data_IF_233966388994
#
_entry.id   IF_233966388994
#
_cell.length_a   1.000
_cell.length_b   1.000
_cell.length_c   1.000
_cell.angle_alpha   90.00
_cell.angle_beta   90.00
_cell.angle_gamma   90.00
#
_symmetry.space_group_name_H-M   'P 1'
#
loop_
_entity.id
_entity.type
_entity.pdbx_description
1 polymer ?
#
# COMPACT_ATOMS: atom_id res chain seq x y z
N UNK A 1 29.67 27.81 -38.11
CA UNK A 1 28.36 27.18 -38.09
C UNK A 1 29.23 26.00 -37.13
N UNK A 2 29.68 26.03 -36.21
CA UNK A 2 30.01 24.61 -35.08
C UNK A 2 29.70 25.14 -33.79
N UNK A 3 29.25 26.21 -33.23
CA UNK A 3 29.23 26.76 -32.04
C UNK A 3 27.72 26.68 -31.60
N UNK A 4 26.58 26.57 -32.29
CA UNK A 4 25.65 26.29 -32.00
C UNK A 4 24.97 24.88 -31.44
N UNK A 5 25.65 24.38 -32.33
CA UNK A 5 24.92 22.78 -31.67
C UNK A 5 26.15 21.89 -30.66
N UNK A 6 26.89 22.38 -29.75
CA UNK A 6 27.45 22.29 -28.53
C UNK A 6 26.40 23.03 -27.62
N UNK A 7 25.64 23.84 -27.72
CA UNK A 7 25.04 24.76 -27.05
C UNK A 7 23.47 24.03 -26.99
N UNK A 8 23.30 23.55 -27.99
CA UNK A 8 21.65 22.36 -27.96
C UNK A 8 22.36 21.65 -26.99
N UNK A 9 23.31 20.96 -27.47
CA UNK A 9 23.85 19.14 -27.24
C UNK A 9 23.34 19.29 -25.28
N UNK A 10 24.45 20.44 -25.17
CA UNK A 10 24.07 20.54 -23.21
C UNK A 10 23.10 21.26 -22.52
N UNK A 11 22.26 22.22 -23.09
CA UNK A 11 21.19 21.80 -23.44
C UNK A 11 19.82 20.73 -23.29
N UNK A 12 20.07 19.80 -24.03
CA UNK A 12 19.46 18.55 -24.50
C UNK A 12 19.70 17.70 -22.64
N UNK A 13 21.37 17.66 -22.36
CA UNK A 13 21.59 16.87 -21.63
C UNK A 13 21.10 17.53 -20.13
N UNK A 14 21.03 18.82 -19.77
CA UNK A 14 20.54 19.12 -18.51
C UNK A 14 19.01 18.95 -18.19
N UNK A 15 17.84 18.94 -19.46
CA UNK A 15 16.43 18.93 -19.16
C UNK A 15 16.60 17.37 -18.91
N UNK A 16 17.69 16.07 -19.45
CA UNK A 16 16.69 14.84 -19.06
C UNK A 16 17.84 14.51 -17.91
N UNK A 17 18.29 15.13 -17.50
CA UNK A 17 19.11 14.72 -15.66
C UNK A 17 17.70 15.22 -14.93
N UNK A 18 17.08 16.19 -15.11
CA UNK A 18 16.16 16.77 -14.14
C UNK A 18 15.31 16.14 -14.20
N UNK A 19 14.97 16.38 -15.25
CA UNK A 19 13.29 14.68 -15.99
C UNK A 19 13.41 13.48 -15.18
N UNK A 20 14.36 13.05 -15.36
CA UNK A 20 14.88 11.43 -14.34
C UNK A 20 15.03 11.30 -12.92
N UNK A 21 15.69 12.54 -12.27
CA UNK A 21 15.81 12.79 -10.87
C UNK A 21 14.85 13.00 -10.02
N UNK A 22 13.73 13.17 -10.37
CA UNK A 22 12.25 13.98 -10.26
C UNK A 22 11.57 12.34 -10.37
N UNK A 23 12.21 11.62 -11.35
CA UNK A 23 11.35 10.12 -11.38
C UNK A 23 12.10 9.26 -10.32
N UNK A 24 13.73 8.81 -9.96
CA UNK A 24 13.82 8.20 -9.24
C UNK A 24 13.99 8.49 -7.67
N UNK A 25 13.42 9.47 -7.11
CA UNK A 25 13.18 10.38 -6.05
C UNK A 25 11.37 9.46 -5.56
N UNK A 26 11.17 9.59 -6.75
CA UNK A 26 9.58 9.08 -6.53
C UNK A 26 9.50 7.57 -6.08
N UNK A 27 10.12 6.89 -6.80
CA UNK A 27 9.66 5.33 -6.80
C UNK A 27 11.00 4.73 -5.53
N UNK A 28 11.19 5.23 -4.34
CA UNK A 28 12.39 4.81 -3.76
C UNK A 28 11.21 4.51 -2.05
N UNK A 29 10.23 4.88 -2.12
CA UNK A 29 9.84 4.66 -0.83
C UNK A 29 9.50 3.11 -0.68
N UNK A 30 10.23 2.98 0.40
CA UNK A 30 10.36 1.82 1.08
C UNK A 30 9.13 1.43 2.00
N UNK A 31 8.85 2.57 3.07
CA UNK A 31 8.06 3.14 3.88
C UNK A 31 7.39 3.84 3.71
N UNK A 32 5.70 4.09 3.60
CA UNK A 32 4.75 4.95 3.57
C UNK A 32 4.81 5.99 5.29
N UNK A 33 4.69 6.74 4.89
CA UNK A 33 5.42 7.49 6.41
C UNK A 33 4.03 7.53 7.28
N UNK A 34 4.66 7.49 8.93
CA UNK A 34 3.31 7.03 9.98
C UNK A 34 2.30 8.54 9.90
N UNK A 35 1.45 8.44 10.13
CA UNK A 35 0.44 9.73 10.38
C UNK A 35 1.10 10.12 11.30
N UNK A 36 0.55 11.30 11.96
CA UNK A 36 0.99 12.11 13.38
C UNK A 36 0.11 11.47 14.54
N UNK A 37 -0.61 10.89 14.20
CA UNK A 37 -1.57 10.16 15.64
C UNK A 37 -2.03 8.86 14.43
N UNK A 38 -2.48 7.54 15.38
CA UNK A 38 -2.74 6.44 15.05
C UNK A 38 -4.03 6.58 14.50
N UNK A 39 -4.95 5.99 13.54
CA UNK A 39 -6.24 6.06 13.06
C UNK A 39 -7.00 5.42 14.18
N UNK A 40 -8.12 5.86 14.07
CA UNK A 40 -9.27 5.63 15.00
C UNK A 40 -10.10 4.35 14.44
N UNK A 41 -10.83 3.61 15.12
CA UNK A 41 -11.39 2.54 15.10
C UNK A 41 -12.93 2.77 13.77
N UNK A 42 -13.52 4.22 14.21
CA UNK A 42 -14.42 4.88 13.50
C UNK A 42 -14.06 5.24 11.79
N UNK A 43 -12.49 5.37 11.47
CA UNK A 43 -11.49 5.81 10.61
C UNK A 43 -12.06 4.60 9.21
N UNK A 44 -12.94 3.96 8.82
CA UNK A 44 -13.47 3.01 7.76
C UNK A 44 -12.76 3.61 6.25
N UNK A 45 -13.68 5.31 6.41
CA UNK A 45 -13.71 5.92 5.29
C UNK A 45 -12.68 6.84 5.02
N UNK A 46 -11.80 7.33 4.42
CA UNK A 46 -11.15 8.43 4.49
C UNK A 46 -11.65 8.83 2.95
N UNK A 47 -11.63 10.11 2.94
CA UNK A 47 -11.79 11.46 1.56
C UNK A 47 -10.80 12.51 1.34
N UNK A 48 -9.81 12.45 0.04
CA UNK A 48 -9.62 13.50 -0.05
C UNK A 48 -9.23 13.89 -1.10
N UNK A 49 -9.77 14.86 -1.57
CA UNK A 49 -9.67 15.97 -2.48
C UNK A 49 -11.03 15.37 -3.03
N UNK A 50 -12.13 15.07 -2.63
CA UNK A 50 -13.49 14.23 -2.99
C UNK A 50 -13.19 13.02 -3.78
N UNK A 51 -12.24 12.39 -3.49
CA UNK A 51 -11.85 10.77 -3.63
C UNK A 51 -12.56 9.83 -2.59
N UNK A 52 -13.10 9.22 -2.86
CA UNK A 52 -13.58 8.67 -1.73
C UNK A 52 -12.65 6.81 -1.27
N UNK A 53 -12.00 6.60 -0.25
CA UNK A 53 -11.22 5.33 -0.17
C UNK A 53 -12.29 4.76 1.09
N UNK A 54 -12.25 3.35 0.96
CA UNK A 54 -12.78 2.70 1.56
C UNK A 54 -12.36 1.42 1.46
N UNK A 55 -11.16 1.07 2.71
CA UNK A 55 -10.25 -0.11 2.69
C UNK A 55 -10.67 -0.95 3.55
N UNK A 56 -10.44 -2.35 3.09
CA UNK A 56 -10.22 -3.67 3.82
C UNK A 56 -8.76 -4.08 3.91
N UNK A 57 -8.49 -4.21 5.63
CA UNK A 57 -7.66 -4.90 5.62
C UNK A 57 -7.73 -5.97 6.11
N UNK A 58 -6.62 -6.98 6.55
CA UNK A 58 -6.88 -8.49 6.95
C UNK A 58 -5.50 -8.56 7.66
N UNK A 59 -4.95 -9.04 8.82
CA UNK A 59 -3.32 -9.16 9.09
C UNK A 59 -3.53 -10.97 9.49
N UNK A 60 -2.83 -11.65 9.05
CA UNK A 60 -2.65 -13.09 9.15
C UNK A 60 -1.39 -13.63 10.17
N UNK A 61 -1.48 -13.99 11.18
CA UNK A 61 -0.01 -15.00 11.51
C UNK A 61 -0.33 -16.15 11.49
N UNK A 62 1.03 -16.84 10.25
CA UNK A 62 0.90 -18.40 9.75
C UNK A 62 1.27 -18.61 11.53
N UNK A 63 0.46 -20.56 11.71
CA UNK A 63 0.97 -20.73 13.10
C UNK A 63 2.37 -21.24 13.19
N UNK A 64 2.72 -20.86 14.18
CA UNK A 64 4.20 -21.73 14.52
C UNK A 64 4.09 -23.58 14.30
N UNK A 65 4.21 -23.81 13.42
CA UNK A 65 4.16 -25.07 13.23
C UNK A 65 5.51 -25.79 13.34
N UNK A 66 5.78 -27.06 14.19
CA UNK A 66 7.19 -27.19 14.56
C UNK A 66 7.98 -27.46 12.94
N UNK A 67 9.11 -26.94 13.25
CA UNK A 67 10.41 -27.25 11.91
C UNK A 67 9.94 -26.30 10.81
N UNK A 68 9.76 -24.53 11.37
CA UNK A 68 10.04 -23.83 10.15
C UNK A 68 11.56 -23.17 10.68
N UNK A 69 12.36 -23.07 9.59
CA UNK A 69 13.13 -22.50 9.66
C UNK A 69 13.69 -21.46 10.39
N UNK A 70 14.65 -20.79 11.26
CA UNK A 70 15.12 -19.92 12.06
C UNK A 70 14.64 -18.54 11.84
N UNK A 71 13.50 -18.14 10.58
CA UNK A 71 13.05 -17.24 9.72
C UNK A 71 11.49 -17.36 9.90
N UNK A 72 10.68 -17.23 11.24
CA UNK A 72 9.49 -17.18 11.74
C UNK A 72 9.11 -15.96 11.34
N UNK A 73 7.62 -15.77 11.65
CA UNK A 73 6.95 -15.55 9.98
C UNK A 73 6.40 -14.06 9.48
N UNK A 74 6.16 -14.67 7.70
CA UNK A 74 6.35 -13.00 7.51
C UNK A 74 4.88 -12.68 7.98
N UNK A 75 4.22 -11.93 8.51
CA UNK A 75 2.57 -11.14 8.18
C UNK A 75 1.93 -11.32 7.08
N UNK A 76 1.44 -11.96 7.01
CA UNK A 76 0.48 -12.17 5.74
C UNK A 76 -0.93 -10.57 5.76
N UNK A 77 -0.53 -9.70 4.96
CA UNK A 77 -1.27 -8.70 4.68
C UNK A 77 -2.43 -9.31 3.56
N UNK A 78 -3.78 -9.21 3.96
CA UNK A 78 -4.63 -9.12 2.33
C UNK A 78 -5.13 -7.56 2.54
N UNK A 79 -5.38 -7.14 1.43
CA UNK A 79 -5.59 -5.43 1.32
C UNK A 79 -6.42 -5.60 -0.30
N UNK A 80 -7.76 -5.00 0.55
CA UNK A 80 -8.39 -4.60 -0.70
C UNK A 80 -9.06 -2.96 -0.42
N UNK A 81 -9.33 -2.41 -1.46
CA UNK A 81 -9.73 -0.86 -1.57
C UNK A 81 -11.03 -0.76 -2.68
N UNK A 82 -12.15 -0.08 -2.18
CA UNK A 82 -12.70 0.30 -2.77
C UNK A 82 -12.59 1.93 -2.99
N UNK A 83 -12.62 2.90 -4.02
CA UNK A 83 -12.39 3.94 -4.42
C UNK A 83 -13.05 4.16 -5.46
N UNK A 84 -14.39 5.52 -4.91
CA UNK A 84 -15.27 6.08 -5.89
C UNK A 84 -14.38 7.90 -5.80
N UNK A 85 -14.38 8.12 -7.30
CA UNK A 85 -14.29 9.65 -7.67
C UNK A 85 -15.32 10.43 -7.93
N UNK A 86 -15.49 11.42 -6.86
CA UNK A 86 -16.49 12.58 -6.69
C UNK A 86 -15.97 13.50 -7.33
N UNK A 87 -14.32 13.79 -7.41
CA UNK A 87 -13.83 14.88 -7.86
C UNK A 87 -14.50 15.44 -9.14
N UNK A 88 -14.21 16.50 -9.53
CA UNK A 88 -15.15 17.76 -10.70
C UNK A 88 -14.67 16.90 -12.10
N UNK A 89 -13.43 15.95 -12.19
CA UNK A 89 -13.25 15.61 -13.73
C UNK A 89 -12.34 14.37 -12.91
N UNK A 90 -11.85 13.32 -13.97
CA UNK A 90 -11.30 12.15 -14.60
C UNK A 90 -9.95 12.21 -13.39
N UNK A 91 -9.72 11.64 -12.97
CA UNK A 91 -8.11 11.81 -11.92
C UNK A 91 -7.38 10.77 -12.58
N UNK A 92 -6.48 11.49 -13.21
CA UNK A 92 -5.00 11.00 -13.88
C UNK A 92 -4.20 10.04 -13.17
N UNK A 93 -4.06 8.91 -14.10
CA UNK A 93 -2.67 7.90 -13.73
C UNK A 93 -2.73 7.96 -11.95
N UNK A 94 -4.01 7.56 -12.04
CA UNK A 94 -4.48 6.67 -10.31
C UNK A 94 -3.70 5.29 -10.59
N UNK A 95 -3.12 5.34 -9.17
CA UNK A 95 -2.13 3.92 -8.90
C UNK A 95 -1.94 3.68 -7.33
N UNK A 96 -2.36 2.42 -6.92
CA UNK A 96 -1.66 2.60 -5.25
C UNK A 96 -0.70 1.60 -5.12
N UNK A 97 0.50 2.32 -4.59
CA UNK A 97 1.94 1.37 -4.80
C UNK A 97 2.39 0.39 -3.33
N UNK A 98 2.28 1.06 -2.28
CA UNK A 98 2.99 0.50 -1.11
C UNK A 98 1.90 0.81 -0.14
N UNK A 99 2.08 -0.55 0.64
CA UNK A 99 1.30 -0.47 2.10
C UNK A 99 2.64 -0.62 3.04
N UNK A 100 2.65 -0.08 3.78
CA UNK A 100 3.31 0.21 5.57
C UNK A 100 2.06 -0.08 6.73
N UNK A 101 2.72 -0.94 7.42
CA UNK A 101 1.55 -1.73 8.28
C UNK A 101 2.24 -1.12 9.68
N UNK A 102 1.39 -0.39 10.63
CA UNK A 102 1.97 0.08 12.21
C UNK A 102 1.46 -0.08 13.38
N UNK A 103 2.26 -1.18 14.16
CA UNK A 103 1.58 -1.12 15.51
C UNK A 103 0.90 0.62 16.03
N UNK A 104 -0.78 -0.30 15.95
CA UNK A 104 -1.44 0.70 16.59
C UNK A 104 -1.10 1.63 17.94
N UNK A 105 -0.26 1.21 18.82
CA UNK A 105 -0.07 1.66 20.19
C UNK A 105 1.05 2.37 19.99
N UNK A 106 2.42 1.88 19.70
CA UNK A 106 3.66 2.67 19.03
C UNK A 106 3.86 3.44 17.88
N UNK A 107 2.99 3.25 17.13
CA UNK A 107 3.20 3.81 16.07
C UNK A 107 4.53 3.38 15.39
N UNK A 108 5.01 2.14 15.24
CA UNK A 108 6.05 1.84 15.08
C UNK A 108 5.94 0.94 13.81
N UNK A 109 7.13 1.23 12.44
CA UNK A 109 6.38 0.46 11.40
C UNK A 109 7.16 -1.38 11.81
N UNK A 110 5.62 -2.10 11.15
CA UNK A 110 5.60 -3.56 11.16
C UNK A 110 6.05 -4.17 10.23
N UNK A 111 6.02 -3.35 9.12
CA UNK A 111 6.82 -3.97 7.91
C UNK A 111 5.74 -3.07 6.42
N UNK A 112 6.72 -3.32 5.49
CA UNK A 112 6.38 -2.12 3.89
C UNK A 112 6.01 -3.46 3.11
N UNK A 113 5.35 -3.68 2.31
CA UNK A 113 4.59 -4.08 1.08
C UNK A 113 4.37 -3.52 -0.18
N UNK A 114 5.25 -3.94 -1.09
CA UNK A 114 4.76 -3.51 -2.85
C UNK A 114 2.90 -4.15 -3.05
N UNK A 115 2.39 -3.49 -3.68
CA UNK A 115 1.13 -3.67 -3.69
C UNK A 115 0.64 -4.12 -5.28
N UNK A 116 0.50 -4.99 -6.22
CA UNK A 116 0.67 -5.62 -7.18
C UNK A 116 -1.10 -5.66 -7.21
N UNK A 117 -1.83 -5.16 -7.91
CA UNK A 117 -3.28 -5.46 -8.04
C UNK A 117 -3.37 -6.62 -9.15
N UNK A 118 -4.32 -7.24 -8.85
CA UNK A 118 -5.06 -8.95 -9.01
C UNK A 118 -5.77 -8.60 -10.41
N UNK A 119 -6.16 -7.89 -10.66
CA UNK A 119 -7.27 -8.01 -12.01
C UNK A 119 -6.84 -6.51 -12.50
N UNK A 120 -6.57 -5.58 -12.10
CA UNK A 120 -6.42 -4.10 -12.47
C UNK A 120 -4.90 -3.92 -13.13
N UNK A 121 -4.99 -3.18 -14.37
CA UNK A 121 -3.42 -2.53 -14.59
C UNK A 121 -3.10 -1.24 -14.28
N UNK A 122 -1.95 -1.07 -13.50
CA UNK A 122 -1.66 0.26 -13.08
C UNK A 122 -0.55 1.04 -13.73
N UNK A 123 -0.50 2.20 -13.90
CA UNK A 123 -1.32 3.43 -13.37
C UNK A 123 -2.61 3.33 -14.78
N UNK A 124 -3.69 3.58 -14.27
CA UNK A 124 -4.80 4.04 -14.60
C UNK A 124 -5.77 5.18 -14.64
N UNK A 125 -6.05 5.55 -15.46
CA UNK A 125 -7.12 6.76 -15.24
C UNK A 125 -8.59 6.46 -14.46
N UNK A 126 -8.83 7.12 -13.44
CA UNK A 126 -10.14 7.21 -12.87
C UNK A 126 -11.40 8.32 -13.16
N UNK A 127 -12.28 7.63 -14.11
CA UNK A 127 -13.00 8.49 -14.42
C UNK A 127 -13.94 9.36 -13.01
N UNK A 128 -14.39 10.51 -13.49
CA UNK A 128 -15.46 10.57 -11.87
C UNK A 128 -17.21 10.01 -12.46
N UNK A 129 -17.31 9.89 -10.99
CA UNK A 129 -18.32 8.91 -10.39
C UNK A 129 -17.80 7.19 -11.15
N UNK A 130 -17.08 7.36 -10.98
CA UNK A 130 -16.11 5.91 -11.38
C UNK A 130 -15.85 4.70 -9.47
N UNK A 131 -16.73 3.46 -9.59
CA UNK A 131 -16.15 3.29 -8.24
C UNK A 131 -15.26 1.94 -9.09
N UNK A 132 -14.23 1.87 -8.24
CA UNK A 132 -13.71 0.70 -8.48
C UNK A 132 -12.65 -0.14 -7.28
N UNK A 133 -13.37 -1.44 -7.29
CA UNK A 133 -12.90 -2.64 -6.26
C UNK A 133 -11.83 -3.22 -6.58
N UNK A 134 -10.22 -2.90 -5.82
CA UNK A 134 -8.90 -2.96 -6.00
C UNK A 134 -8.42 -4.18 -4.99
N UNK A 135 -7.81 -5.23 -5.66
CA UNK A 135 -7.67 -6.40 -4.76
C UNK A 135 -6.08 -6.47 -5.26
N UNK A 136 -5.25 -6.36 -3.55
CA UNK A 136 -3.91 -6.32 -3.72
C UNK A 136 -2.97 -7.63 -3.68
N UNK A 137 -1.97 -8.35 -4.13
CA UNK A 137 -1.43 -9.01 -3.75
C UNK A 137 -0.23 -8.11 -2.89
N UNK A 138 -0.20 -8.51 -1.68
CA UNK A 138 1.10 -7.79 -1.22
C UNK A 138 2.25 -8.54 -0.93
N UNK A 139 3.71 -8.15 -1.80
CA UNK A 139 4.77 -8.23 -1.67
C UNK A 139 5.87 -7.90 -0.49
N UNK A 140 6.12 -8.74 0.51
CA UNK A 140 7.23 -7.67 1.32
C UNK A 140 8.53 -6.91 0.53
N UNK A 141 8.75 -5.79 1.12
CA UNK A 141 9.77 -5.09 1.06
C UNK A 141 10.85 -5.06 1.60
N UNK A 142 10.02 -4.75 3.07
CA UNK A 142 10.83 -4.73 4.39
C UNK A 142 10.23 -5.38 5.60
N UNK A 143 10.54 -6.36 6.61
CA UNK A 143 9.83 -7.03 7.83
C UNK A 143 10.69 -6.21 8.69
N UNK A 144 10.19 -5.21 9.29
CA UNK A 144 11.42 -4.86 10.70
C UNK A 144 10.16 -6.27 11.80
N UNK A 145 10.45 -7.16 11.78
CA UNK A 145 9.54 -8.30 12.49
C UNK A 145 10.17 -7.83 14.29
N UNK A 146 9.62 -6.78 15.12
CA UNK A 146 9.37 -6.97 16.49
C UNK A 146 8.59 -7.80 16.51
N UNK A 147 8.13 -8.42 18.03
CA UNK A 147 7.07 -9.29 17.68
C UNK A 147 5.96 -9.11 17.64
N UNK A 148 5.08 -8.81 16.90
CA UNK A 148 3.62 -8.86 17.16
C UNK A 148 3.11 -10.15 17.76
N UNK A 149 2.35 -10.01 18.77
CA UNK A 149 1.18 -11.21 19.10
C UNK A 149 0.12 -10.67 18.70
N UNK A 150 -0.39 -12.25 18.12
CA UNK A 150 -1.84 -12.43 18.32
C UNK A 150 -2.83 -11.68 19.39
N UNK A 151 -3.60 -10.58 18.55
CA UNK A 151 -4.21 -10.20 19.89
C UNK A 151 -4.03 -8.56 19.79
N UNK A 152 -2.52 -7.91 19.09
CA UNK A 152 -2.43 -6.93 18.90
C UNK A 152 -2.72 -6.01 17.77
N UNK A 153 -3.38 -4.69 18.07
CA UNK A 153 -4.04 -4.27 16.75
C UNK A 153 -3.29 -3.74 15.99
N UNK A 154 -3.11 -3.20 14.46
CA UNK A 154 -2.43 -2.65 13.32
C UNK A 154 -3.06 -1.80 12.56
N UNK A 155 -2.61 -0.75 11.62
CA UNK A 155 -3.58 -0.33 11.02
C UNK A 155 -1.96 0.04 9.40
N UNK A 156 -2.85 -0.21 8.33
CA UNK A 156 -1.90 -0.17 7.47
C UNK A 156 -2.18 1.59 6.71
N UNK A 157 -0.88 2.59 6.23
CA UNK A 157 -1.22 3.52 5.33
C UNK A 157 -0.51 3.30 4.55
N UNK A 158 -1.15 3.48 3.15
CA UNK A 158 -1.02 3.20 1.63
C UNK A 158 -0.99 4.24 0.88
N UNK A 159 -0.08 4.60 0.32
CA UNK A 159 0.32 5.54 -0.93
C UNK A 159 -0.42 5.21 -2.36
N UNK A 160 -1.53 6.41 -2.64
CA UNK A 160 -2.17 6.41 -3.29
C UNK A 160 -1.34 7.69 -4.50
N UNK A 161 -1.16 7.86 -5.28
CA UNK A 161 -0.76 8.73 -6.45
C UNK A 161 -1.68 9.11 -7.36
N UNK A 162 -2.11 9.76 -7.70
CA UNK A 162 -3.32 10.67 -9.07
C UNK A 162 -2.59 11.89 -9.22
N UNK A 163 -3.03 12.57 -10.29
CA UNK A 163 -2.93 13.63 -10.77
C UNK A 163 -1.54 14.39 -10.64
N UNK A 164 -0.27 13.57 -10.36
CA UNK A 164 0.94 13.52 -10.05
C UNK A 164 1.25 13.87 -8.73
N UNK A 165 0.35 13.83 -8.20
CA UNK A 165 0.48 13.94 -6.65
C UNK A 165 0.37 12.60 -5.57
N UNK A 166 0.97 12.63 -4.44
CA UNK A 166 1.00 12.07 -3.20
C UNK A 166 -0.03 11.39 -2.96
N UNK A 167 -0.72 10.63 -2.26
CA UNK A 167 -1.77 10.85 -0.96
C UNK A 167 -1.70 9.93 0.18
N UNK A 168 -1.41 10.19 1.09
CA UNK A 168 -1.07 8.63 2.24
C UNK A 168 -2.65 8.78 2.66
N UNK A 169 -3.11 7.47 2.77
CA UNK A 169 -4.47 7.08 3.16
C UNK A 169 -4.17 5.88 4.60
N UNK A 170 -4.49 5.73 5.60
CA UNK A 170 -4.41 5.33 7.06
C UNK A 170 -5.92 4.29 6.91
N UNK A 171 -5.91 2.97 6.92
CA UNK A 171 -6.57 2.18 7.40
C UNK A 171 -7.29 2.55 8.37
N UNK A 172 -8.31 2.04 9.06
CA UNK A 172 -8.79 1.67 10.57
C UNK A 172 -7.93 0.56 10.95
N UNK A 173 -7.44 0.66 12.20
CA UNK A 173 -6.80 -0.80 12.70
C UNK A 173 -8.04 -1.84 12.87
N UNK A 174 -6.88 -3.30 12.71
CA UNK A 174 -7.86 -4.15 12.93
C UNK A 174 -6.48 -5.15 13.63
N UNK A 175 -7.15 -5.95 14.05
CA UNK A 175 -6.46 -6.94 14.89
C UNK A 175 -5.83 -8.22 14.47
N UNK A 176 -4.43 -8.49 14.89
CA UNK A 176 -3.87 -9.61 14.42
C UNK A 176 -4.44 -10.85 14.61
N UNK A 177 -4.64 -11.97 13.66
CA UNK A 177 -5.32 -12.74 13.88
C UNK A 177 -4.49 -14.00 13.69
N UNK A 178 -4.34 -15.09 14.25
CA UNK A 178 -3.99 -16.50 13.88
C UNK A 178 -4.48 -17.35 12.70
N UNK A 179 -3.87 -17.62 11.81
CA UNK A 179 -4.73 -18.44 10.55
C UNK A 179 -4.90 -19.72 11.42
N UNK A 180 -6.28 -19.79 11.42
CA UNK A 180 -7.04 -21.08 12.04
C UNK A 180 -6.57 -22.41 11.34
N UNK A 181 -6.08 -23.60 12.11
CA UNK A 181 -5.31 -24.45 11.99
C UNK A 181 -6.27 -25.07 10.30
N UNK A 182 -5.68 -25.43 8.67
CA UNK A 182 -6.17 -25.94 8.03
C UNK A 182 -6.80 -27.35 8.50
N UNK A 183 -7.59 -28.04 9.23
CA UNK A 183 -8.37 -29.05 9.27
C UNK A 183 -9.61 -29.21 10.49
N UNK A 184 -10.58 -29.54 9.85
CA UNK A 184 -11.39 -30.63 9.44
C UNK A 184 -12.64 -30.49 8.63
N UNK A 185 -12.69 -31.18 7.34
CA UNK A 185 -14.03 -31.61 7.11
C UNK A 185 -14.64 -32.60 8.03
N UNK A 186 -15.19 -31.92 8.62
CA UNK A 186 -15.98 -32.96 9.42
C UNK A 186 -16.82 -33.99 8.02
N UNK A 187 -16.55 -34.65 7.80
CA UNK A 187 -17.44 -35.83 6.63
C UNK A 187 -18.95 -36.06 7.63
N UNK A 188 -20.06 -35.55 6.82
CA UNK A 188 -21.39 -36.11 7.50
C UNK A 188 -21.18 -37.74 6.70
N UNK A 189 -20.66 -38.72 7.65
CA UNK A 189 -21.40 -39.77 7.38
C UNK A 189 -22.60 -40.03 8.21
N UNK A 190 -23.65 -40.17 7.64
CA UNK A 190 -25.01 -40.95 7.70
C UNK A 190 -25.27 -42.13 7.42
#
# INVERSE_FOLDING_TARGET
MKFLAAILTILFLFTFSWAEADKKGQDSLVVVPAPEKAPEARDSIVVVNYVVFYSRLEVILPEQGKAMAPSSPALLPNFKVHVENHSEGTLKRFEIKCLTLYDEKTNSAVGSYALKAVKQKFPADLIIHTLKDIEFHCKPLKLDIEKLNPGNRVYGRFLARYNKEDHYISTKPVEVMINPPSGIQTEETN
#
